data_IF_401330829332
#
_entry.id   IF_401330829332
#
_cell.length_a   1.000
_cell.length_b   1.000
_cell.length_c   1.000
_cell.angle_alpha   90.00
_cell.angle_beta   90.00
_cell.angle_gamma   90.00
#
_symmetry.space_group_name_H-M   'P 1'
#
loop_
_entity.id
_entity.type
_entity.pdbx_description
1 polymer ?
#
# COMPACT_ATOMS: atom_id res chain seq x y z
N UNK A 1 2.95 -24.22 -6.53
CA UNK A 1 2.54 -23.83 -4.87
C UNK A 1 2.46 -22.14 -5.36
N UNK A 2 1.14 -22.00 -4.80
CA UNK A 2 0.26 -20.78 -5.14
C UNK A 2 1.32 -19.62 -4.53
N UNK A 3 1.41 -18.68 -4.65
CA UNK A 3 1.89 -17.82 -4.14
C UNK A 3 1.34 -16.46 -3.83
N UNK A 4 0.86 -15.81 -2.44
CA UNK A 4 0.46 -14.59 -1.76
C UNK A 4 1.45 -13.77 -1.68
N UNK A 5 1.50 -12.41 -2.61
CA UNK A 5 2.78 -11.72 -2.49
C UNK A 5 1.95 -10.83 -1.50
N UNK A 6 2.66 -10.11 -0.29
CA UNK A 6 1.96 -9.01 0.48
C UNK A 6 2.15 -7.09 0.10
N UNK A 7 3.23 -6.96 -1.19
CA UNK A 7 3.33 -5.81 -1.28
C UNK A 7 4.48 -5.71 -2.64
N UNK A 8 3.14 -4.41 -3.63
CA UNK A 8 4.60 -4.27 -4.55
C UNK A 8 3.67 -2.84 -4.81
N UNK A 9 4.81 -2.23 -5.48
CA UNK A 9 4.59 -0.30 -5.82
C UNK A 9 4.30 -0.43 -7.43
N UNK A 10 3.84 -1.51 -8.04
CA UNK A 10 3.93 -1.33 -9.81
C UNK A 10 2.97 -0.26 -9.82
N UNK A 11 1.59 -0.11 -8.83
CA UNK A 11 1.06 1.19 -9.27
C UNK A 11 1.43 2.54 -9.13
N UNK A 12 2.53 3.25 -8.17
CA UNK A 12 3.17 4.47 -8.38
C UNK A 12 3.87 4.15 -9.38
N UNK A 13 4.80 2.76 -9.94
CA UNK A 13 5.56 2.80 -11.29
C UNK A 13 4.50 3.35 -12.60
N UNK A 14 3.37 2.84 -12.19
CA UNK A 14 2.84 2.81 -13.42
C UNK A 14 2.22 4.20 -13.87
N UNK A 15 2.02 5.04 -12.51
CA UNK A 15 1.39 6.30 -12.33
C UNK A 15 2.93 7.44 -12.51
N UNK A 16 3.98 6.92 -12.07
CA UNK A 16 5.41 7.68 -13.29
C UNK A 16 5.22 7.58 -14.35
N UNK A 17 5.55 6.87 -14.63
CA UNK A 17 5.27 6.37 -16.30
C UNK A 17 4.48 7.24 -17.19
N UNK A 18 3.14 7.56 -16.55
CA UNK A 18 2.13 7.27 -17.24
C UNK A 18 2.49 9.41 -17.65
N UNK A 19 2.79 9.75 -16.28
CA UNK A 19 3.01 11.13 -15.49
C UNK A 19 4.73 11.95 -16.84
N UNK A 20 5.21 10.85 -16.68
CA UNK A 20 6.36 11.24 -17.96
C UNK A 20 6.33 11.23 -19.51
N UNK A 21 5.14 10.83 -19.91
CA UNK A 21 4.64 10.56 -20.84
C UNK A 21 5.08 9.25 -21.69
N UNK A 22 5.61 8.26 -21.04
CA UNK A 22 5.90 7.10 -21.37
C UNK A 22 5.19 5.81 -20.41
N UNK A 23 3.62 6.03 -20.96
CA UNK A 23 2.91 4.94 -20.26
C UNK A 23 3.46 3.41 -20.33
N UNK A 24 3.31 2.53 -19.09
CA UNK A 24 3.76 0.72 -19.65
C UNK A 24 2.48 0.11 -19.59
N UNK A 25 2.87 -0.81 -20.00
CA UNK A 25 1.82 -2.09 -19.79
C UNK A 25 1.65 -3.15 -18.54
N UNK A 26 0.16 -2.72 -18.25
CA UNK A 26 0.59 -4.12 -17.22
C UNK A 26 0.20 -5.85 -17.65
N UNK A 27 0.12 -6.07 -18.38
CA UNK A 27 0.00 -6.80 -19.26
C UNK A 27 1.82 -7.63 -19.24
N UNK A 28 2.85 -6.83 -19.63
CA UNK A 28 3.95 -7.59 -19.95
C UNK A 28 4.73 -5.83 -19.94
N UNK A 29 5.86 -5.63 -18.74
CA UNK A 29 6.46 -4.68 -18.61
C UNK A 29 8.04 -4.75 -17.89
N UNK A 30 8.73 -3.68 -17.99
CA UNK A 30 10.24 -3.75 -17.68
C UNK A 30 10.30 -3.56 -15.67
N UNK A 31 8.90 -3.39 -15.49
CA UNK A 31 8.97 -3.13 -14.04
C UNK A 31 9.04 -4.49 -13.14
N UNK A 32 9.41 -4.62 -11.58
CA UNK A 32 9.52 -5.49 -11.23
C UNK A 32 8.16 -6.56 -11.09
N UNK A 33 6.87 -6.41 -11.55
CA UNK A 33 6.03 -7.38 -11.50
C UNK A 33 4.97 -7.49 -13.16
N UNK A 34 4.63 -7.74 -13.51
CA UNK A 34 3.12 -7.50 -14.86
C UNK A 34 2.55 -8.77 -14.48
N UNK A 35 1.11 -8.87 -15.17
CA UNK A 35 0.30 -10.12 -15.20
C UNK A 35 0.92 -11.44 -15.81
N UNK A 36 2.15 -11.23 -16.99
CA UNK A 36 2.61 -12.21 -17.39
C UNK A 36 3.07 -12.73 -16.40
N UNK A 37 4.07 -12.31 -15.46
CA UNK A 37 4.84 -12.97 -14.31
C UNK A 37 4.31 -13.22 -13.43
N UNK A 38 3.02 -13.10 -13.52
CA UNK A 38 1.93 -13.67 -12.23
C UNK A 38 1.39 -14.72 -12.20
N UNK A 39 1.08 -14.52 -13.55
CA UNK A 39 0.43 -16.04 -14.33
C UNK A 39 1.98 -16.95 -14.11
N UNK A 40 2.96 -16.80 -14.81
CA UNK A 40 3.98 -17.62 -14.87
C UNK A 40 4.89 -17.89 -13.54
N UNK A 41 4.76 -17.03 -12.16
CA UNK A 41 4.93 -17.20 -10.88
C UNK A 41 4.15 -18.13 -10.00
N UNK A 42 2.67 -18.34 -10.45
CA UNK A 42 1.78 -19.48 -10.05
C UNK A 42 1.32 -18.33 -8.95
N UNK A 43 1.19 -17.10 -9.01
CA UNK A 43 0.81 -15.95 -8.04
C UNK A 43 -0.85 -16.18 -8.00
N UNK A 44 -1.82 -16.60 -6.80
CA UNK A 44 -3.12 -16.65 -6.20
C UNK A 44 -3.42 -14.87 -6.25
N UNK A 45 -2.70 -14.04 -4.96
CA UNK A 45 -2.58 -12.66 -4.72
C UNK A 45 -2.06 -12.34 -4.36
N UNK A 46 -2.09 -10.95 -4.86
CA UNK A 46 -1.00 -9.76 -5.02
C UNK A 46 -1.68 -8.41 -4.22
N UNK A 47 -0.88 -8.23 -2.97
CA UNK A 47 -0.87 -6.54 -2.54
C UNK A 47 -0.44 -5.41 -3.15
N UNK A 48 -1.23 -4.42 -3.93
CA UNK A 48 -1.26 -3.71 -4.70
C UNK A 48 -0.91 -2.19 -3.70
N UNK A 49 0.30 -1.90 -3.83
CA UNK A 49 0.05 -0.86 -2.54
C UNK A 49 -0.08 0.91 -3.29
N UNK A 50 -0.77 1.32 -2.94
CA UNK A 50 -0.69 2.56 -3.32
C UNK A 50 0.33 3.39 -2.52
N UNK A 51 1.62 3.74 -2.91
CA UNK A 51 2.51 4.50 -2.58
C UNK A 51 2.68 6.05 -2.99
N UNK A 52 3.00 6.58 -2.14
CA UNK A 52 2.69 8.06 -2.05
C UNK A 52 4.33 8.97 -1.18
N UNK A 53 4.80 9.68 -1.76
CA UNK A 53 5.86 10.27 -1.40
C UNK A 53 5.34 11.65 -0.49
N UNK A 54 6.01 11.81 1.12
CA UNK A 54 5.62 12.80 1.61
C UNK A 54 6.28 14.27 1.20
N UNK A 55 7.44 14.41 0.55
CA UNK A 55 8.21 14.97 0.39
C UNK A 55 7.75 16.32 -0.93
N UNK A 56 7.42 17.27 -0.73
CA UNK A 56 6.46 18.07 -1.60
C UNK A 56 6.91 18.22 -2.67
N UNK A 57 8.56 18.23 -3.16
CA UNK A 57 9.08 18.08 -4.05
C UNK A 57 9.07 17.21 -4.90
N UNK A 58 8.71 15.96 -4.68
CA UNK A 58 7.96 14.47 -5.11
C UNK A 58 6.91 14.67 -5.41
N UNK A 59 5.96 14.90 -4.31
CA UNK A 59 4.36 14.81 -4.22
C UNK A 59 3.86 16.29 -3.78
N UNK A 60 3.05 16.62 -4.67
CA UNK A 60 2.46 18.41 -4.04
C UNK A 60 1.00 17.79 -3.32
N UNK A 61 0.64 16.41 -3.71
CA UNK A 61 -0.59 15.54 -2.64
C UNK A 61 -1.15 14.34 -2.62
N UNK A 62 -0.30 14.29 -1.34
CA UNK A 62 -0.26 12.76 -1.04
C UNK A 62 -1.65 11.60 -1.66
N UNK A 63 -2.52 12.55 -1.12
CA UNK A 63 -3.96 12.26 -0.96
C UNK A 63 -4.35 12.10 -2.45
N UNK A 64 -4.07 13.05 -3.13
CA UNK A 64 -4.53 13.02 -4.65
C UNK A 64 -3.94 11.89 -5.46
N UNK A 65 -2.31 11.89 -5.28
CA UNK A 65 -1.61 10.37 -5.78
C UNK A 65 -1.96 8.88 -5.64
N UNK A 66 -2.41 8.97 -3.75
CA UNK A 66 -2.98 7.65 -3.98
C UNK A 66 -4.28 7.58 -4.66
N UNK A 67 -5.52 8.34 -5.15
CA UNK A 67 -6.72 8.51 -5.86
C UNK A 67 -6.24 8.06 -6.66
N UNK A 68 -5.53 8.75 -7.53
CA UNK A 68 -4.48 8.37 -9.15
C UNK A 68 -4.29 6.99 -9.14
N UNK A 69 -3.72 6.27 -8.26
CA UNK A 69 -3.04 5.12 -7.94
C UNK A 69 -4.26 3.54 -7.97
N UNK A 70 -5.71 5.06 -7.14
CA UNK A 70 -6.75 3.88 -7.01
C UNK A 70 -7.29 3.66 -7.93
N UNK A 71 -7.39 4.96 -9.15
CA UNK A 71 -7.90 4.72 -10.68
C UNK A 71 -7.27 3.81 -11.29
N UNK A 72 -5.92 3.69 -11.18
CA UNK A 72 -4.90 3.10 -11.87
C UNK A 72 -5.49 1.78 -11.99
N UNK A 73 -5.33 1.04 -10.92
CA UNK A 73 -6.02 -0.38 -9.79
C UNK A 73 -7.60 -0.99 -10.80
N UNK A 74 -8.20 0.00 -10.68
CA UNK A 74 -9.70 0.02 -10.94
C UNK A 74 -9.90 -0.48 -12.72
N UNK A 75 -8.76 0.94 -13.00
CA UNK A 75 -8.44 0.57 -14.68
C UNK A 75 -7.82 -1.04 -15.04
N UNK A 76 -6.94 -1.62 -14.53
CA UNK A 76 -6.17 -3.01 -14.61
C UNK A 76 -7.53 -3.42 -14.17
N UNK A 77 -8.42 -3.62 -13.25
CA UNK A 77 -9.24 -4.84 -13.55
C UNK A 77 -10.41 -4.94 -14.57
N UNK A 78 -10.67 -3.31 -15.06
CA UNK A 78 -11.55 -3.69 -16.34
C UNK A 78 -10.88 -3.64 -17.36
N UNK A 79 -9.70 -3.53 -17.72
CA UNK A 79 -8.91 -3.93 -18.63
C UNK A 79 -8.41 -5.67 -19.09
N UNK A 80 -8.33 -6.03 -17.74
CA UNK A 80 -8.31 -7.15 -17.54
C UNK A 80 -9.14 -8.50 -17.13
N UNK A 81 -10.70 -8.37 -17.17
CA UNK A 81 -11.64 -8.88 -16.44
C UNK A 81 -11.62 -10.36 -16.07
N UNK A 82 -11.17 -10.85 -17.28
CA UNK A 82 -10.87 -12.69 -17.33
C UNK A 82 -9.70 -12.93 -16.79
N UNK A 83 -8.22 -12.12 -16.17
CA UNK A 83 -7.41 -12.29 -15.43
C UNK A 83 -7.21 -11.60 -14.47
N UNK A 84 -8.17 -11.03 -13.69
CA UNK A 84 -8.14 -10.31 -12.19
C UNK A 84 -9.13 -10.45 -11.79
N UNK A 85 -9.14 -10.14 -10.64
CA UNK A 85 -10.31 -9.93 -10.01
C UNK A 85 -9.89 -9.44 -8.23
N UNK A 86 -10.42 -8.17 -7.96
CA UNK A 86 -10.70 -7.99 -6.80
C UNK A 86 -10.60 -9.06 -5.90
N UNK A 87 -10.16 -8.31 -4.24
CA UNK A 87 -10.03 -9.03 -3.21
C UNK A 87 -9.96 -8.54 -2.12
N UNK A 88 -11.79 -8.15 -1.41
CA UNK A 88 -11.85 -7.24 -0.25
C UNK A 88 -11.76 -8.09 1.08
N UNK A 89 -12.28 -9.36 0.54
CA UNK A 89 -13.37 -10.34 1.73
C UNK A 89 -12.89 -11.34 2.11
N UNK A 90 -12.49 -12.42 3.00
CA UNK A 90 -12.20 -13.62 2.72
C UNK A 90 -13.48 -14.49 1.79
N UNK A 91 -14.59 -13.91 1.97
CA UNK A 91 -15.06 -14.97 0.45
C UNK A 91 -15.03 -14.57 -0.84
N UNK A 92 -14.13 -13.14 -0.99
CA UNK A 92 -13.24 -13.36 -2.22
C UNK A 92 -12.27 -14.00 -2.65
N UNK A 93 -11.78 -14.36 -1.24
CA UNK A 93 -10.62 -15.36 -1.61
C UNK A 93 -10.58 -16.57 -1.45
N UNK A 94 -11.92 -17.27 -1.59
CA UNK A 94 -12.72 -18.58 -1.60
C UNK A 94 -13.09 -18.40 -2.74
N UNK A 95 -14.23 -17.21 -3.73
CA UNK A 95 -14.14 -17.35 -5.23
C UNK A 95 -13.09 -17.22 -5.71
N UNK A 96 -11.62 -16.87 -5.56
CA UNK A 96 -10.75 -16.61 -6.15
C UNK A 96 -9.93 -17.82 -6.21
N UNK A 97 -9.94 -18.78 -5.48
CA UNK A 97 -9.32 -20.51 -5.40
C UNK A 97 -9.98 -21.32 -6.09
N UNK A 98 -10.85 -20.49 -6.55
CA UNK A 98 -11.63 -21.90 -7.91
C UNK A 98 -11.59 -20.95 -9.41
N UNK A 99 -11.68 -19.50 -9.37
CA UNK A 99 -11.61 -19.05 -10.36
C UNK A 99 -10.85 -18.83 -11.82
N UNK A 100 -9.52 -19.37 -11.26
CA UNK A 100 -8.63 -19.40 -12.40
C UNK A 100 -7.85 -17.85 -12.32
N UNK A 101 -8.54 -17.11 -11.75
CA UNK A 101 -8.20 -15.81 -11.94
C UNK A 101 -6.65 -15.16 -10.70
N UNK A 102 -6.02 -14.08 -11.04
CA UNK A 102 -5.26 -13.38 -10.29
C UNK A 102 -5.95 -12.14 -9.12
N UNK A 103 -5.60 -12.47 -7.71
CA UNK A 103 -6.44 -11.62 -6.46
C UNK A 103 -5.75 -10.57 -6.36
N UNK A 104 -6.33 -8.92 -6.64
CA UNK A 104 -5.75 -8.08 -6.21
C UNK A 104 -6.01 -7.71 -4.91
N UNK A 105 -5.54 -7.37 -4.31
CA UNK A 105 -5.60 -6.66 -3.13
C UNK A 105 -4.97 -4.97 -2.88
N UNK A 106 -6.15 -4.17 -2.91
CA UNK A 106 -5.60 -2.58 -2.83
C UNK A 106 -5.73 -2.24 -1.45
N UNK A 107 -3.83 -1.79 -1.12
CA UNK A 107 -3.53 -1.65 -0.18
C UNK A 107 -2.87 -0.21 -0.40
N UNK A 108 -2.12 0.90 1.22
CA UNK A 108 -1.69 1.95 0.79
C UNK A 108 -0.39 1.61 1.60
N UNK A 109 1.03 2.46 0.83
CA UNK A 109 2.07 1.84 2.17
C UNK A 109 1.65 4.62 2.14
N UNK A 110 2.12 4.11 3.00
CA UNK A 110 2.50 6.01 3.83
C UNK A 110 0.90 6.63 4.28
N UNK A 111 0.51 6.46 5.71
CA UNK A 111 -0.56 6.15 5.74
C UNK A 111 -1.04 7.87 6.34
N UNK A 112 0.69 8.78 5.95
CA UNK A 112 0.15 10.50 5.98
C UNK A 112 -0.33 10.99 4.63
N UNK A 113 -0.53 9.74 3.93
CA UNK A 113 -1.53 10.00 2.33
C UNK A 113 -2.80 10.92 2.85
N UNK A 114 -3.70 9.81 4.20
CA UNK A 114 -4.71 10.49 4.47
C UNK A 114 -4.74 12.22 5.46
N UNK A 115 -3.00 12.65 5.76
CA UNK A 115 -3.42 13.77 6.28
C UNK A 115 -4.24 13.67 7.71
N UNK A 116 -3.63 12.80 8.12
CA UNK A 116 -4.20 12.59 9.50
C UNK A 116 -6.10 12.58 9.82
N UNK A 117 -6.51 12.66 8.60
CA UNK A 117 -7.99 12.47 8.70
C UNK A 117 -8.60 10.90 8.45
N UNK A 118 -9.31 10.55 10.25
CA UNK A 118 -10.00 9.87 10.00
C UNK A 118 -11.28 9.62 8.71
N UNK A 119 -12.18 10.82 8.42
CA UNK A 119 -12.38 10.69 6.93
C UNK A 119 -12.04 10.43 5.86
N UNK A 120 -10.92 10.43 5.42
CA UNK A 120 -9.84 9.93 4.61
C UNK A 120 -10.02 8.47 4.63
N UNK A 121 -9.23 8.11 6.03
CA UNK A 121 -8.78 6.81 6.13
C UNK A 121 -10.51 5.86 5.78
N UNK A 122 -11.36 6.48 6.49
CA UNK A 122 -12.90 5.29 5.57
C UNK A 122 -13.04 5.74 4.62
N UNK A 123 -12.80 6.57 3.68
CA UNK A 123 -13.06 7.25 2.10
C UNK A 123 -12.32 6.08 1.62
N UNK A 124 -10.94 5.90 1.88
CA UNK A 124 -9.91 5.03 1.42
C UNK A 124 -10.69 3.77 1.32
N UNK A 125 -10.92 3.26 2.63
CA UNK A 125 -12.26 1.88 2.88
C UNK A 125 -12.77 1.67 2.14
N UNK A 126 -13.67 2.89 1.67
CA UNK A 126 -14.86 2.59 0.83
C UNK A 126 -14.22 2.22 -0.67
N UNK A 127 -13.35 2.73 -1.15
CA UNK A 127 -12.47 2.91 -2.27
C UNK A 127 -11.71 1.20 -2.31
N UNK A 128 -12.11 0.26 -1.25
CA UNK A 128 -11.76 -1.19 -1.07
C UNK A 128 -10.01 -1.18 -0.97
N UNK A 129 -9.65 -0.06 -0.43
CA UNK A 129 -8.09 -0.38 0.85
C UNK A 129 -8.51 -1.38 1.85
N UNK A 130 -8.05 -2.40 2.10
CA UNK A 130 -8.10 -3.31 3.06
C UNK A 130 -6.53 -3.45 3.74
N UNK A 131 -5.22 -2.43 3.72
CA UNK A 131 -4.49 -3.05 4.33
C UNK A 131 -3.83 -1.64 4.39
N UNK A 132 -2.98 -1.25 5.69
CA UNK A 132 -1.97 0.33 5.05
C UNK A 132 -1.11 0.42 6.53
N UNK A 133 0.48 0.88 5.56
CA UNK A 133 1.02 0.63 6.29
C UNK A 133 1.09 2.34 7.40
N UNK A 134 0.99 2.47 8.29
CA UNK A 134 1.02 3.73 9.24
C UNK A 134 2.40 4.63 8.76
N UNK A 135 3.46 4.00 8.33
CA UNK A 135 4.27 5.43 7.65
C UNK A 135 5.36 4.66 7.14
N UNK A 136 6.14 5.17 5.75
CA UNK A 136 7.23 4.84 5.29
C UNK A 136 8.13 5.06 5.89
N UNK A 137 9.40 5.88 5.23
CA UNK A 137 10.56 6.61 5.50
C UNK A 137 10.65 7.44 6.94
N UNK A 138 8.90 8.35 6.39
CA UNK A 138 8.61 9.75 6.87
C UNK A 138 7.99 9.57 8.52
N UNK A 139 8.45 10.36 8.63
CA UNK A 139 7.88 11.32 10.28
C UNK A 139 6.45 11.33 9.86
N UNK A 140 5.86 11.45 10.27
CA UNK A 140 4.24 12.18 9.75
C UNK A 140 3.27 12.16 11.36
N UNK A 141 1.97 12.40 10.87
CA UNK A 141 1.29 13.03 11.80
C UNK A 141 0.84 11.80 12.78
N UNK A 142 1.03 10.04 11.93
CA UNK A 142 0.82 8.93 12.92
C UNK A 142 1.49 7.93 13.31
N UNK A 143 3.00 8.46 12.91
CA UNK A 143 3.66 7.57 13.32
C UNK A 143 5.41 7.84 13.34
N UNK A 144 6.37 7.64 13.81
CA UNK A 144 7.56 7.25 13.42
C UNK A 144 8.55 6.64 13.02
N UNK A 145 9.06 6.29 11.75
CA UNK A 145 9.68 5.39 11.03
C UNK A 145 10.61 4.67 11.83
N UNK A 146 11.30 3.31 11.45
CA UNK A 146 12.17 2.42 11.79
C UNK A 146 13.43 3.22 11.42
N UNK A 147 13.58 3.93 10.35
CA UNK A 147 15.12 4.65 10.28
C UNK A 147 15.05 6.31 10.85
N UNK A 148 15.93 6.40 11.94
CA UNK A 148 15.96 7.53 12.22
C UNK A 148 16.10 9.12 11.05
N UNK A 149 15.38 10.13 11.54
CA UNK A 149 15.01 11.06 10.38
C UNK A 149 16.51 11.61 10.28
N UNK A 150 16.99 11.94 9.10
CA UNK A 150 18.31 12.98 9.06
C UNK A 150 19.58 12.04 9.13
N UNK A 151 19.68 10.38 8.88
CA UNK A 151 20.54 9.71 8.99
C UNK A 151 20.77 8.73 7.65
N UNK A 152 20.42 9.70 6.16
CA UNK A 152 20.29 9.08 5.25
C UNK A 152 21.99 8.73 4.52
N UNK A 153 22.79 9.63 5.00
CA UNK A 153 24.54 9.19 4.70
C UNK A 153 25.13 8.18 5.37
N UNK A 154 24.32 7.46 6.42
CA UNK A 154 24.67 6.55 7.29
C UNK A 154 24.89 5.35 7.05
N UNK A 155 25.49 4.33 6.86
CA UNK A 155 25.34 2.95 6.51
C UNK A 155 26.33 2.09 7.22
N UNK A 156 25.03 1.15 8.35
CA UNK A 156 23.80 1.06 8.54
C UNK A 156 23.51 1.95 8.58
N UNK A 157 21.80 2.65 8.78
CA UNK A 157 21.08 3.71 9.32
C UNK A 157 21.13 3.01 10.43
N UNK A 158 21.11 3.73 11.77
CA UNK A 158 20.17 3.44 12.97
C UNK A 158 18.91 3.37 13.05
N UNK A 159 18.74 2.36 13.71
CA UNK A 159 17.17 1.70 13.85
C UNK A 159 16.79 3.14 15.06
N UNK A 160 15.48 3.38 14.70
CA UNK A 160 14.53 4.00 15.52
C UNK A 160 13.82 2.85 16.72
N UNK A 161 14.61 3.18 18.06
CA UNK A 161 13.80 2.18 18.99
C UNK A 161 12.86 2.82 20.22
N UNK A 162 12.72 4.23 20.02
CA UNK A 162 12.04 4.56 21.09
C UNK A 162 10.49 5.49 20.64
N UNK A 163 10.62 6.25 19.24
CA UNK A 163 9.77 7.16 18.65
C UNK A 163 8.61 6.05 18.35
N UNK A 164 7.17 6.11 18.67
CA UNK A 164 6.48 5.13 18.32
C UNK A 164 5.14 5.90 17.74
N UNK A 165 3.58 5.23 18.10
CA UNK A 165 2.48 6.31 17.70
C UNK A 165 2.41 7.29 17.83
N UNK A 166 1.60 8.41 17.46
CA UNK A 166 1.19 9.86 18.36
C UNK A 166 -0.29 9.49 18.75
N UNK A 167 -0.87 9.95 19.25
CA UNK A 167 -2.19 9.81 19.91
C UNK A 167 -3.09 9.82 18.25
N UNK A 168 -2.87 10.64 17.56
CA UNK A 168 -3.75 10.09 15.99
C UNK A 168 -3.39 8.85 15.29
N UNK A 169 -2.28 8.33 15.65
CA UNK A 169 -1.74 7.15 14.91
C UNK A 169 -2.39 5.94 15.69
N UNK A 170 -2.89 6.57 17.40
CA UNK A 170 -3.76 5.18 17.99
C UNK A 170 -5.19 5.35 17.54
N UNK A 171 -5.78 6.30 17.62
CA UNK A 171 -7.29 6.66 16.83
C UNK A 171 -7.15 6.22 15.62
N UNK A 172 -6.16 5.93 14.59
CA UNK A 172 -6.25 5.47 12.93
C UNK A 172 -6.10 4.10 13.43
N UNK A 173 -5.54 3.32 14.17
CA UNK A 173 -5.13 2.29 14.17
C UNK A 173 -6.94 1.24 15.04
N UNK A 174 -7.27 2.00 15.93
CA UNK A 174 -8.71 1.41 16.73
C UNK A 174 -9.48 1.47 14.87
N UNK A 175 -9.92 2.85 14.34
CA UNK A 175 -10.74 2.79 13.27
C UNK A 175 -9.85 1.89 12.76
N UNK A 176 -9.30 1.68 12.13
CA UNK A 176 -8.47 0.61 10.79
C UNK A 176 -9.45 -0.89 11.87
N UNK A 177 -8.81 -1.49 13.08
CA UNK A 177 -9.78 -2.86 13.53
C UNK A 177 -11.27 -2.45 13.17
N UNK A 178 -11.91 -1.08 14.30
CA UNK A 178 -13.41 -1.46 13.77
C UNK A 178 -13.79 -1.36 12.35
N UNK A 179 -12.93 -1.09 10.88
CA UNK A 179 -13.22 -1.28 9.96
C UNK A 179 -12.66 -3.11 9.25
N UNK A 180 -12.10 -3.62 9.96
CA UNK A 180 -11.43 -4.83 9.96
C UNK A 180 -10.42 -4.38 8.66
N UNK A 181 -9.60 -3.25 9.01
CA UNK A 181 -8.18 -3.19 7.86
C UNK A 181 -7.01 -3.92 8.18
N UNK A 182 -6.54 -4.52 7.84
CA UNK A 182 -5.32 -5.03 8.03
C UNK A 182 -4.39 -3.49 8.40
N UNK A 183 -3.48 -3.71 9.79
CA UNK A 183 -2.52 -2.63 10.34
C UNK A 183 -0.68 -3.44 9.50
N UNK A 184 -0.46 -2.61 8.34
CA UNK A 184 0.74 -3.74 8.16
C UNK A 184 2.39 -2.47 9.05
N UNK A 185 2.70 -3.13 9.62
CA UNK A 185 3.98 -2.91 10.63
C UNK A 185 5.04 -2.81 10.10
N UNK A 186 5.12 -2.89 8.73
CA UNK A 186 6.06 -2.81 7.86
C UNK A 186 6.83 -0.68 7.66
N UNK A 187 8.25 -1.03 8.07
CA UNK A 187 8.54 0.53 8.26
C UNK A 187 8.38 1.06 9.81
N UNK A 188 7.62 0.63 10.04
CA UNK A 188 7.73 0.76 11.53
C UNK A 188 8.78 1.00 12.64
N UNK A 189 8.89 1.77 13.38
CA UNK A 189 9.80 1.28 14.74
C UNK A 189 9.30 0.20 16.00
N UNK A 190 10.47 0.08 16.74
CA UNK A 190 10.08 -1.25 17.50
C UNK A 190 9.09 -0.78 18.13
N UNK A 191 8.85 0.55 18.86
CA UNK A 191 8.17 1.13 19.67
C UNK A 191 6.58 1.09 19.22
N UNK A 192 6.67 1.78 17.77
CA UNK A 192 5.53 1.79 17.11
C UNK A 192 4.87 0.34 16.89
N UNK A 193 5.53 -0.85 16.79
CA UNK A 193 5.40 -2.41 16.34
C UNK A 193 4.18 -2.10 18.03
N UNK A 194 5.08 -1.85 19.06
CA UNK A 194 4.45 -2.30 20.55
C UNK A 194 3.13 -1.81 20.83
N UNK A 195 3.32 -0.21 20.54
CA UNK A 195 1.73 0.30 20.76
C UNK A 195 0.63 -0.52 19.92
N UNK A 196 1.24 -1.17 18.63
CA UNK A 196 0.00 -1.79 18.11
C UNK A 196 -0.73 -3.05 18.67
N UNK A 197 0.49 -3.63 19.37
CA UNK A 197 0.14 -4.86 19.71
C UNK A 197 -0.50 -4.68 21.84
N UNK A 198 -0.38 -3.99 21.95
CA UNK A 198 -0.86 -3.25 23.44
C UNK A 198 -2.42 -3.41 23.59
#
# INVERSE_FOLDING_TARGET
>A
MKVWDMHCDTLAELRYAQQAGKPKSFLHNDLMLDLERMKQGDYLLQCMACFVHLEPEREKSPLLACLEEIDIFYRLLEQYPDDLMQVRTAADIQTLLTSGKRGMMLTVEEGGACLDSLGALRDLYRLGVRMMTLTWNFKNGLAEPNIVPGTDDMWPRPANTTGGLTEKGLEFVEEMQRLHMLVDVSHLSDAGIWDILR
#
